data_IF_676606058757
#
_entry.id   IF_676606058757
#
_cell.length_a   1.000
_cell.length_b   1.000
_cell.length_c   1.000
_cell.angle_alpha   90.00
_cell.angle_beta   90.00
_cell.angle_gamma   90.00
#
_symmetry.space_group_name_H-M   'P 1'
#
loop_
_entity.id
_entity.type
_entity.pdbx_description
1 polymer ?
#
# COMPACT_ATOMS: atom_id res chain seq x y z
N UNK A 1 5.25 24.54 16.14
CA UNK A 1 3.12 24.80 16.06
C UNK A 1 3.18 26.01 16.88
N UNK A 2 2.36 26.93 16.85
CA UNK A 2 2.69 28.25 17.75
C UNK A 2 1.07 28.44 18.07
N UNK A 3 0.73 28.64 19.42
CA UNK A 3 -0.58 29.28 19.87
C UNK A 3 -0.53 30.62 20.15
N UNK A 4 -1.88 31.44 19.18
CA UNK A 4 -1.57 32.92 19.77
C UNK A 4 -3.19 32.66 20.32
N UNK A 5 -3.43 34.10 21.45
CA UNK A 5 -4.60 34.71 21.93
C UNK A 5 -4.87 35.90 20.97
N UNK A 6 -6.01 35.93 20.07
CA UNK A 6 -6.55 37.27 19.23
C UNK A 6 -7.16 38.34 20.24
N UNK A 7 -8.05 37.44 21.08
CA UNK A 7 -8.90 38.38 21.88
C UNK A 7 -10.08 37.87 22.46
N UNK A 8 -10.33 38.26 23.90
CA UNK A 8 -12.09 37.63 23.92
C UNK A 8 -11.53 35.97 24.20
N UNK A 9 -12.36 35.35 23.80
CA UNK A 9 -12.11 33.70 23.40
C UNK A 9 -11.79 32.85 22.02
N UNK A 10 -10.99 33.89 21.47
CA UNK A 10 -10.61 33.78 19.99
C UNK A 10 -9.12 33.03 19.77
N UNK A 11 -8.62 32.24 20.01
CA UNK A 11 -7.02 32.11 19.28
C UNK A 11 -7.03 31.01 18.24
N UNK A 12 -6.10 31.73 18.04
CA UNK A 12 -5.30 31.03 16.82
C UNK A 12 -3.77 30.05 16.98
N UNK A 13 -4.17 28.87 16.23
CA UNK A 13 -2.59 27.85 15.76
C UNK A 13 -2.46 27.93 14.87
N UNK A 14 -0.55 28.49 14.43
CA UNK A 14 -0.07 28.09 13.50
C UNK A 14 0.70 26.60 13.31
N UNK A 15 0.41 25.57 12.36
CA UNK A 15 1.30 24.39 12.16
C UNK A 15 1.30 24.73 11.20
N UNK A 16 3.16 24.64 10.64
CA UNK A 16 4.00 24.01 10.11
C UNK A 16 4.09 22.56 9.57
N UNK A 17 4.44 22.62 8.81
CA UNK A 17 4.30 20.59 7.89
C UNK A 17 3.18 20.28 7.99
N UNK A 18 1.72 21.01 8.64
CA UNK A 18 0.50 20.13 8.85
C UNK A 18 -0.11 20.15 7.37
N UNK A 19 -0.64 19.19 6.72
CA UNK A 19 -2.03 19.39 5.25
C UNK A 19 -3.34 18.72 6.27
N UNK A 20 -3.69 18.78 5.25
CA UNK A 20 -5.69 18.55 5.86
C UNK A 20 -5.78 17.58 6.39
N UNK A 21 -4.92 16.49 6.53
CA UNK A 21 -5.47 14.81 7.00
C UNK A 21 -4.56 15.94 8.48
N UNK A 22 -3.17 16.08 9.26
CA UNK A 22 -3.11 16.07 10.38
C UNK A 22 -3.52 17.47 10.94
N UNK A 23 -4.20 18.34 10.02
CA UNK A 23 -5.13 19.63 11.12
C UNK A 23 -6.59 19.21 11.38
N UNK A 24 -7.09 18.47 10.40
CA UNK A 24 -8.58 17.56 10.84
C UNK A 24 -8.12 16.64 12.07
N UNK A 25 -7.01 15.90 12.20
CA UNK A 25 -6.67 14.91 13.63
C UNK A 25 -6.22 15.99 14.65
N UNK A 26 -5.83 16.94 14.43
CA UNK A 26 -5.62 18.03 15.02
C UNK A 26 -6.48 18.52 15.66
N UNK A 27 -7.69 19.25 15.17
CA UNK A 27 -8.92 19.75 15.24
C UNK A 27 -9.87 19.28 16.14
N UNK A 28 -10.25 17.85 15.50
CA UNK A 28 -11.02 16.65 16.85
C UNK A 28 -10.16 16.38 17.85
N UNK A 29 -9.04 16.18 17.92
CA UNK A 29 -8.62 15.81 19.49
C UNK A 29 -8.61 17.53 20.50
N UNK A 30 -8.77 18.75 19.82
CA UNK A 30 -8.88 19.51 20.27
C UNK A 30 -10.75 19.74 20.53
N UNK A 31 -11.65 19.36 19.86
CA UNK A 31 -12.70 19.79 20.47
C UNK A 31 -12.93 18.12 21.07
N UNK A 32 -12.39 16.87 21.24
CA UNK A 32 -13.03 15.91 22.59
C UNK A 32 -12.27 16.55 23.94
N UNK A 33 -10.68 17.13 23.65
CA UNK A 33 -10.85 16.73 25.07
C UNK A 33 -11.49 18.68 25.66
N UNK A 34 -11.81 19.50 25.09
CA UNK A 34 -13.02 20.46 25.09
C UNK A 34 -13.83 20.44 25.82
N UNK A 35 -14.78 19.14 24.98
CA UNK A 35 -15.83 18.63 25.77
C UNK A 35 -15.68 17.76 26.99
N UNK A 36 -14.75 17.26 27.53
CA UNK A 36 -14.29 16.77 28.48
C UNK A 36 -14.50 17.81 30.13
N UNK A 37 -14.66 17.95 30.88
CA UNK A 37 -15.07 18.52 32.03
C UNK A 37 -14.41 19.23 32.28
N UNK A 38 -14.33 20.64 32.88
CA UNK A 38 -12.98 21.05 33.71
C UNK A 38 -13.38 21.38 34.93
N UNK A 39 -12.16 20.90 35.91
CA UNK A 39 -12.85 21.11 37.67
C UNK A 39 -11.87 22.43 38.01
N UNK A 40 -12.81 23.31 38.42
CA UNK A 40 -12.33 24.84 39.02
C UNK A 40 -13.06 24.82 40.71
N UNK A 41 -12.17 23.99 41.57
CA UNK A 41 -12.63 23.73 42.99
C UNK A 41 -13.58 22.72 42.53
N UNK A 42 -14.81 22.90 43.36
CA UNK A 42 -15.85 21.70 43.49
C UNK A 42 -16.89 21.63 42.01
N UNK A 43 -16.41 23.06 41.00
CA UNK A 43 -17.20 23.47 40.13
C UNK A 43 -16.68 21.92 38.99
N UNK A 44 -17.94 21.62 38.19
CA UNK A 44 -17.41 21.29 36.82
C UNK A 44 -18.19 22.19 35.96
N UNK A 45 -17.46 22.25 34.99
CA UNK A 45 -17.67 23.77 33.82
C UNK A 45 -17.07 22.76 32.58
N UNK A 46 -18.54 22.74 31.59
CA UNK A 46 -18.10 22.25 30.10
C UNK A 46 -18.01 23.30 29.39
N UNK A 47 -16.73 23.26 28.51
CA UNK A 47 -16.70 24.29 27.29
C UNK A 47 -16.54 23.31 25.79
N UNK A 48 -16.79 24.47 24.74
CA UNK A 48 -17.12 23.63 23.68
C UNK A 48 -16.05 24.80 22.60
N UNK A 49 -15.42 24.55 21.39
CA UNK A 49 -14.76 25.10 20.10
C UNK A 49 -15.70 25.07 19.05
N UNK A 50 -15.50 26.04 18.41
CA UNK A 50 -15.53 25.88 16.71
C UNK A 50 -14.29 26.03 16.20
N UNK A 51 -13.68 25.26 15.02
CA UNK A 51 -12.45 25.70 14.27
C UNK A 51 -12.41 25.74 13.04
N UNK A 52 -11.99 27.27 12.71
CA UNK A 52 -11.53 27.25 11.36
C UNK A 52 -10.22 26.77 11.07
N UNK A 53 -10.25 26.38 9.48
CA UNK A 53 -8.94 25.55 9.08
C UNK A 53 -8.66 26.44 7.74
N UNK A 54 -7.16 27.17 7.80
CA UNK A 54 -6.79 27.23 6.45
C UNK A 54 -5.55 26.98 6.38
N UNK A 55 -5.30 26.13 4.74
CA UNK A 55 -4.60 25.59 4.37
C UNK A 55 -3.28 26.29 3.36
N UNK A 56 -2.20 26.84 3.65
CA UNK A 56 -0.93 27.48 2.50
C UNK A 56 0.12 26.67 2.28
N UNK A 57 0.46 26.56 1.16
CA UNK A 57 -0.09 27.69 0.30
C UNK A 57 -1.42 27.14 -0.74
N UNK A 58 -1.95 25.93 -0.33
CA UNK A 58 -3.33 25.44 -0.93
C UNK A 58 -4.88 25.45 -0.81
N UNK A 59 -5.43 25.60 -1.25
CA UNK A 59 -5.98 25.79 -2.52
C UNK A 59 -6.25 27.44 -3.03
N UNK A 60 -5.23 28.17 -2.31
CA UNK A 60 -5.19 30.45 -1.48
C UNK A 60 -4.64 30.83 -2.51
N UNK A 61 -4.74 31.83 -3.53
CA UNK A 61 -4.11 32.76 -4.19
C UNK A 61 -4.02 33.50 -2.63
N UNK A 62 -3.27 33.25 -1.86
CA UNK A 62 -3.31 34.08 -0.30
C UNK A 62 -1.96 34.92 -0.68
N UNK A 63 -1.89 36.21 -0.49
CA UNK A 63 -0.85 37.27 -0.73
C UNK A 63 -0.27 37.81 0.93
N UNK A 64 -1.00 37.54 1.49
CA UNK A 64 -0.29 38.15 3.07
C UNK A 64 -1.32 37.47 4.29
N UNK A 65 -0.39 37.80 5.57
CA UNK A 65 -1.09 37.32 6.84
C UNK A 65 -2.54 37.40 6.71
N UNK A 66 -3.24 38.86 6.73
CA UNK A 66 -4.57 39.05 6.83
C UNK A 66 -5.60 38.50 5.87
N UNK A 67 -5.70 38.01 4.72
CA UNK A 67 -6.16 37.24 4.18
C UNK A 67 -6.15 35.96 4.36
N UNK A 68 -4.92 35.31 5.22
CA UNK A 68 -5.03 33.81 5.53
C UNK A 68 -5.74 33.94 7.02
N UNK A 69 -6.22 35.28 7.91
CA UNK A 69 -7.04 35.15 9.23
C UNK A 69 -8.43 35.35 8.24
N UNK A 70 -8.61 36.38 7.26
CA UNK A 70 -10.32 36.63 6.59
C UNK A 70 -10.63 35.05 6.19
N UNK A 71 -9.59 34.20 5.73
CA UNK A 71 -10.03 33.16 5.20
C UNK A 71 -10.37 31.72 6.19
N UNK A 72 -9.58 31.79 7.61
CA UNK A 72 -9.97 31.11 8.60
C UNK A 72 -11.08 31.77 9.33
N UNK A 73 -11.57 32.88 9.55
CA UNK A 73 -12.80 33.10 9.88
C UNK A 73 -13.72 33.08 9.39
N UNK A 74 -14.37 33.06 7.73
CA UNK A 74 -14.78 32.21 7.00
C UNK A 74 -15.31 31.07 7.61
N UNK A 75 -14.20 30.51 7.20
CA UNK A 75 -14.70 28.82 7.80
C UNK A 75 -15.14 28.55 9.41
N UNK A 76 -14.27 29.54 10.39
CA UNK A 76 -14.66 29.27 11.30
C UNK A 76 -16.27 29.88 11.86
N UNK A 77 -16.67 31.03 10.97
CA UNK A 77 -18.19 31.23 10.58
C UNK A 77 -18.65 30.05 10.33
N UNK A 78 -18.44 29.36 8.96
CA UNK A 78 -18.98 27.84 8.44
C UNK A 78 -19.02 26.73 9.52
N UNK A 79 -17.96 26.51 10.53
CA UNK A 79 -18.23 25.72 11.54
C UNK A 79 -18.96 25.90 12.35
N UNK A 80 -19.53 27.57 12.97
CA UNK A 80 -20.32 28.21 14.13
C UNK A 80 -21.99 27.91 13.18
N UNK A 81 -22.20 28.04 11.71
CA UNK A 81 -23.07 27.57 10.99
C UNK A 81 -23.71 26.24 10.77
N UNK A 82 -22.49 25.02 10.87
CA UNK A 82 -22.93 24.04 10.78
C UNK A 82 -23.17 22.87 12.36
N UNK A 83 -23.44 24.18 13.19
CA UNK A 83 -24.39 23.28 14.75
C UNK A 83 -23.07 23.22 15.89
N UNK A 84 -22.04 24.21 15.61
CA UNK A 84 -20.97 24.35 16.30
C UNK A 84 -20.12 23.01 17.03
N UNK A 85 -19.35 23.31 17.81
CA UNK A 85 -18.78 22.16 18.48
C UNK A 85 -17.80 21.06 17.19
N UNK A 86 -17.43 22.18 16.09
CA UNK A 86 -16.97 20.74 15.12
C UNK A 86 -15.88 22.06 14.53
N UNK A 87 -15.68 21.86 13.28
CA UNK A 87 -13.96 22.14 12.65
C UNK A 87 -15.02 22.39 11.02
N UNK A 88 -14.13 23.56 10.18
CA UNK A 88 -14.89 23.26 8.76
C UNK A 88 -13.47 24.14 8.36
N UNK A 89 -12.92 23.50 6.58
CA UNK A 89 -12.14 24.15 6.22
C UNK A 89 -12.05 25.28 5.30
N UNK A 90 -11.95 25.94 4.77
CA UNK A 90 -12.06 26.91 3.88
C UNK A 90 -12.87 26.88 2.39
N UNK A 91 -12.15 25.80 2.41
CA UNK A 91 -12.34 24.99 0.84
C UNK A 91 -13.60 23.70 1.56
N UNK A 92 -15.15 23.74 0.62
CA UNK A 92 -15.73 23.07 1.15
C UNK A 92 -15.45 21.51 -0.08
N UNK A 93 -14.42 21.84 -0.39
CA UNK A 93 -14.62 19.99 -1.35
C UNK A 93 -13.17 19.55 -0.06
N UNK A 94 -12.53 20.40 0.59
CA UNK A 94 -11.23 19.84 1.88
C UNK A 94 -12.04 19.72 3.05
N UNK A 95 -13.72 20.10 3.59
CA UNK A 95 -14.28 19.74 4.58
C UNK A 95 -14.81 18.67 3.85
N UNK A 96 -15.28 18.17 3.18
CA UNK A 96 -15.89 17.24 1.94
C UNK A 96 -14.72 15.93 2.50
N UNK A 97 -13.87 16.14 1.75
CA UNK A 97 -12.78 15.32 1.81
C UNK A 97 -12.40 14.61 3.30
N UNK A 98 -12.28 15.79 4.01
CA UNK A 98 -11.47 15.42 5.47
C UNK A 98 -12.64 14.49 6.32
N UNK A 99 -14.35 15.03 6.20
CA UNK A 99 -14.89 13.95 6.54
C UNK A 99 -15.46 12.73 6.03
N UNK A 100 -15.32 12.58 4.90
CA UNK A 100 -14.91 11.19 3.68
C UNK A 100 -13.78 9.88 4.44
N UNK A 101 -12.95 10.91 4.71
CA UNK A 101 -11.37 10.14 5.50
C UNK A 101 -11.62 10.04 6.74
N UNK A 102 -12.55 10.79 8.04
CA UNK A 102 -12.76 10.12 9.21
C UNK A 102 -13.84 9.43 9.43
N UNK A 103 -14.68 8.94 8.12
CA UNK A 103 -16.00 8.32 7.86
C UNK A 103 -15.05 7.02 7.38
N UNK A 104 -14.02 6.90 6.68
CA UNK A 104 -13.48 5.83 6.36
C UNK A 104 -12.53 5.10 7.10
N UNK A 105 -11.87 6.07 8.06
CA UNK A 105 -10.78 5.21 9.47
C UNK A 105 -11.83 4.58 9.96
N UNK A 106 -12.87 4.93 10.39
CA UNK A 106 -13.99 4.26 11.64
C UNK A 106 -14.51 3.29 10.88
N UNK A 107 -15.09 3.38 9.44
CA UNK A 107 -15.11 1.93 8.76
C UNK A 107 -14.44 0.63 8.37
N UNK A 108 -12.90 1.13 8.10
CA UNK A 108 -12.19 0.33 8.45
C UNK A 108 -12.07 -0.47 9.21
N UNK A 109 -11.91 0.08 10.95
CA UNK A 109 -11.78 -0.43 11.79
C UNK A 109 -12.78 -1.68 11.80
N UNK A 110 -14.12 -1.42 11.59
CA UNK A 110 -15.47 -2.61 11.72
C UNK A 110 -14.83 -2.88 10.32
N UNK A 111 -14.17 -2.93 9.19
CA UNK A 111 -14.40 -3.72 8.30
C UNK A 111 -13.77 -5.30 9.00
N UNK A 112 -12.67 -4.75 9.65
CA UNK A 112 -12.04 -5.89 10.14
C UNK A 112 -12.30 -7.23 10.97
N UNK A 113 -13.48 -6.38 11.91
CA UNK A 113 -14.08 -6.77 13.13
C UNK A 113 -15.16 -7.88 12.62
N UNK A 114 -15.97 -7.02 11.21
CA UNK A 114 -17.21 -7.50 10.27
C UNK A 114 -16.47 -8.35 9.02
N UNK A 115 -15.75 -8.88 8.80
CA UNK A 115 -15.19 -9.80 7.76
C UNK A 115 -15.22 -9.16 6.40
N UNK A 116 -15.24 -8.26 6.30
CA UNK A 116 -15.41 -6.95 5.08
C UNK A 116 -14.13 -6.87 4.26
N UNK A 117 -12.88 -8.06 4.88
CA UNK A 117 -12.07 -7.60 4.03
C UNK A 117 -12.16 -9.16 2.82
N UNK A 118 -11.36 -8.67 1.48
CA UNK A 118 -11.32 -10.01 0.60
C UNK A 118 -9.92 -10.22 0.14
N UNK A 119 -9.78 -11.07 -0.14
CA UNK A 119 -8.65 -11.40 -1.29
C UNK A 119 -8.57 -11.41 -2.53
N UNK A 120 -8.11 -11.07 -3.65
CA UNK A 120 -8.29 -11.24 -5.03
C UNK A 120 -6.74 -11.31 -5.55
N UNK A 121 -6.33 -12.31 -6.38
CA UNK A 121 -5.45 -13.04 -6.76
C UNK A 121 -5.12 -12.63 -7.96
N UNK A 122 -3.60 -12.02 -8.12
CA UNK A 122 -3.35 -11.88 -10.09
C UNK A 122 -2.30 -12.66 -10.08
N UNK A 123 -2.64 -13.85 -11.06
CA UNK A 123 -1.15 -14.53 -11.88
C UNK A 123 -0.31 -13.86 -12.02
N UNK A 124 0.89 -14.35 -11.89
CA UNK A 124 2.36 -14.03 -12.23
C UNK A 124 2.81 -15.47 -13.11
N UNK A 125 3.05 -14.71 -14.38
CA UNK A 125 3.18 -16.34 -15.68
C UNK A 125 4.93 -16.56 -15.50
N UNK A 126 5.52 -17.50 -15.89
CA UNK A 126 6.42 -17.82 -16.29
C UNK A 126 6.76 -17.59 -17.87
N UNK A 127 7.37 -16.42 -17.88
CA UNK A 127 7.24 -15.94 -19.48
C UNK A 127 7.60 -16.83 -21.01
N UNK A 128 8.28 -17.50 -20.22
CA UNK A 128 9.10 -18.62 -21.02
C UNK A 128 7.80 -19.87 -21.38
N UNK A 129 7.85 -20.35 -20.73
CA UNK A 129 6.58 -21.44 -20.31
C UNK A 129 5.10 -21.00 -20.65
N UNK A 130 4.90 -19.80 -20.64
CA UNK A 130 3.43 -19.15 -20.48
C UNK A 130 2.55 -19.67 -19.64
N UNK A 131 2.83 -20.34 -18.61
CA UNK A 131 2.13 -20.87 -17.54
C UNK A 131 2.13 -20.02 -16.05
N UNK A 132 1.08 -19.62 -15.30
CA UNK A 132 0.84 -19.69 -13.72
C UNK A 132 1.97 -20.16 -13.03
N UNK A 133 3.08 -19.88 -12.44
CA UNK A 133 3.75 -19.77 -11.50
C UNK A 133 3.51 -19.20 -10.34
N UNK A 134 2.49 -18.53 -10.20
CA UNK A 134 1.95 -18.12 -8.27
C UNK A 134 1.53 -17.38 -8.38
N UNK A 135 0.56 -16.47 -7.87
CA UNK A 135 -0.67 -15.41 -7.24
C UNK A 135 0.33 -14.30 -6.43
N UNK A 136 0.11 -13.03 -6.66
CA UNK A 136 0.17 -12.27 -6.23
C UNK A 136 -1.41 -11.95 -5.02
N UNK A 137 -1.22 -11.94 -3.65
CA UNK A 137 -2.55 -12.03 -2.87
C UNK A 137 -2.89 -10.33 -2.37
N UNK A 138 -4.07 -9.69 -3.46
CA UNK A 138 -4.05 -8.50 -2.86
C UNK A 138 -5.79 -8.09 -1.91
N UNK A 139 -5.18 -7.51 -1.16
CA UNK A 139 -6.70 -7.01 -0.16
C UNK A 139 -7.09 -6.42 -1.03
N UNK A 140 -8.51 -6.31 -0.53
CA UNK A 140 -9.89 -5.58 -1.17
C UNK A 140 -10.42 -5.33 -0.04
N UNK A 141 -11.37 -4.22 -0.14
CA UNK A 141 -12.97 -4.08 0.75
C UNK A 141 -13.65 -3.97 0.11
N UNK A 142 -14.51 -4.90 0.84
CA UNK A 142 -16.09 -4.86 0.47
C UNK A 142 -16.71 -4.10 0.88
N UNK A 143 -16.90 -2.69 1.18
CA UNK A 143 -17.54 -2.22 1.97
C UNK A 143 -18.91 -2.12 1.66
N UNK A 144 -19.90 -1.97 2.66
CA UNK A 144 -21.34 -2.71 2.03
C UNK A 144 -22.44 -1.57 1.19
N UNK A 145 -21.81 -0.37 1.42
CA UNK A 145 -22.48 1.00 1.07
C UNK A 145 -22.07 1.24 -0.35
N UNK A 146 -20.59 1.10 -0.55
CA UNK A 146 -19.69 1.82 -1.73
C UNK A 146 -18.59 0.80 -2.30
N UNK A 147 -19.32 -0.53 -2.28
CA UNK A 147 -19.01 -1.68 -2.83
C UNK A 147 -17.64 -1.83 -2.47
N UNK A 148 -16.65 -2.50 -3.97
CA UNK A 148 -15.53 -3.02 -4.11
C UNK A 148 -14.35 -1.45 -3.77
N UNK A 149 -13.71 -1.28 -2.88
CA UNK A 149 -13.03 -0.76 -2.13
C UNK A 149 -11.07 -1.19 -2.83
N UNK A 150 -10.90 -0.19 -3.50
CA UNK A 150 -9.12 -0.69 -3.87
C UNK A 150 -8.21 -0.30 -2.96
N UNK A 151 -7.58 -1.04 -2.89
CA UNK A 151 -5.76 -0.75 -1.54
C UNK A 151 -5.24 0.86 -1.68
N UNK A 152 -5.35 1.46 -3.03
CA UNK A 152 -4.93 2.62 -2.84
C UNK A 152 -5.74 3.92 -2.31
N UNK A 153 -7.20 3.35 -1.85
CA UNK A 153 -7.91 4.15 -1.05
C UNK A 153 -8.05 3.91 0.51
N UNK A 154 -7.38 3.13 0.54
CA UNK A 154 -7.65 2.45 2.17
C UNK A 154 -6.26 1.83 2.83
N UNK A 155 -5.42 1.41 2.34
CA UNK A 155 -3.79 1.36 2.72
C UNK A 155 -3.16 2.92 3.37
N UNK A 156 -3.17 3.59 2.75
CA UNK A 156 -2.86 4.89 3.62
C UNK A 156 -3.25 4.98 4.61
N UNK A 157 -4.58 5.03 4.87
CA UNK A 157 -5.32 5.31 5.90
C UNK A 157 -4.85 4.03 6.80
N UNK A 158 -4.62 2.75 6.90
CA UNK A 158 -4.26 1.60 7.69
C UNK A 158 -3.26 1.73 8.25
N UNK A 159 -2.13 2.01 7.46
CA UNK A 159 -0.57 2.62 7.82
C UNK A 159 -0.63 3.83 8.62
N UNK A 160 -0.95 5.16 8.00
CA UNK A 160 -1.33 5.84 9.28
C UNK A 160 -2.04 5.76 10.55
N UNK A 161 -2.99 5.20 10.78
CA UNK A 161 -3.56 4.38 12.11
C UNK A 161 -3.01 3.23 12.58
N UNK A 162 -2.14 2.46 12.41
CA UNK A 162 -1.79 1.53 12.37
C UNK A 162 -2.67 0.16 12.53
N UNK A 163 -3.91 0.32 11.75
CA UNK A 163 -4.62 -0.75 11.20
C UNK A 163 -3.64 -2.23 10.05
N UNK A 164 -2.75 -1.44 9.50
CA UNK A 164 -1.96 -1.92 8.86
C UNK A 164 -1.71 -3.51 9.18
N UNK A 165 -1.25 -3.15 10.50
CA UNK A 165 -0.60 -5.12 11.01
C UNK A 165 -1.54 -5.72 10.99
N UNK A 166 -2.92 -5.47 11.54
CA UNK A 166 -3.56 -6.27 11.59
C UNK A 166 -4.31 -6.55 10.50
N UNK A 167 -4.29 -6.08 9.01
CA UNK A 167 -4.72 -6.26 8.03
C UNK A 167 -3.97 -7.44 7.08
N UNK A 168 -2.12 -7.23 7.60
CA UNK A 168 -1.23 -7.72 6.98
C UNK A 168 -1.35 -9.13 7.42
N UNK A 169 -1.62 -9.49 8.88
CA UNK A 169 -1.85 -10.52 9.64
C UNK A 169 -2.88 -11.19 8.90
N UNK A 170 -3.95 -10.63 9.35
CA UNK A 170 -5.07 -11.42 8.19
C UNK A 170 -4.85 -11.65 6.83
N UNK A 171 -4.32 -10.70 5.89
CA UNK A 171 -3.63 -11.53 4.69
C UNK A 171 -2.56 -12.58 4.30
N UNK A 172 -1.76 -12.33 5.42
CA UNK A 172 -0.88 -13.31 5.39
C UNK A 172 -1.39 -14.78 5.42
N UNK A 173 -2.54 -15.04 6.57
CA UNK A 173 -3.64 -16.08 7.09
C UNK A 173 -4.35 -16.29 5.77
N UNK A 174 -5.18 -15.92 5.27
CA UNK A 174 -6.01 -15.92 4.17
C UNK A 174 -5.22 -15.98 3.02
N UNK A 175 -4.22 -15.50 2.35
CA UNK A 175 -3.18 -16.00 1.39
C UNK A 175 -2.98 -17.21 1.72
N UNK A 176 -2.47 -18.10 2.90
CA UNK A 176 -1.48 -19.42 3.06
C UNK A 176 -2.75 -20.72 3.20
N UNK A 177 -4.06 -20.16 3.60
CA UNK A 177 -5.06 -20.79 3.36
C UNK A 177 -5.30 -21.40 2.13
N UNK A 178 -5.47 -20.38 1.71
CA UNK A 178 -5.86 -20.18 -0.04
C UNK A 178 -4.99 -21.16 -0.73
N UNK A 179 -3.60 -20.72 -0.87
CA UNK A 179 -3.02 -21.97 -1.24
C UNK A 179 -2.91 -23.05 -1.29
N UNK A 180 -3.30 -23.53 0.42
CA UNK A 180 -3.19 -25.03 1.02
C UNK A 180 -4.24 -25.01 -0.19
N UNK A 181 -5.43 -24.70 -0.08
CA UNK A 181 -6.44 -25.19 -0.61
C UNK A 181 -6.72 -25.60 -2.55
N UNK A 182 -5.95 -24.74 -2.93
CA UNK A 182 -5.54 -24.66 -3.96
C UNK A 182 -4.88 -26.22 -4.36
N UNK A 183 -3.48 -26.05 -3.50
CA UNK A 183 -2.64 -27.39 -3.74
C UNK A 183 -2.99 -28.58 -3.22
N UNK A 184 -4.38 -28.55 -2.32
CA UNK A 184 -5.16 -29.94 -2.08
C UNK A 184 -6.52 -29.97 -3.24
N UNK A 185 -6.40 -29.19 -4.32
CA UNK A 185 -7.49 -29.63 -5.03
C UNK A 185 -6.67 -29.94 -6.17
N UNK A 186 -4.72 -30.15 -6.10
CA UNK A 186 -4.15 -30.14 -7.11
C UNK A 186 -3.71 -29.43 -8.18
N UNK A 187 -3.95 -28.31 -8.06
CA UNK A 187 -3.95 -27.22 -9.32
C UNK A 187 -1.80 -27.05 -8.92
N UNK A 188 -1.24 -26.53 -9.75
CA UNK A 188 0.07 -26.45 -10.00
C UNK A 188 0.18 -24.93 -9.27
N UNK A 189 0.38 -24.88 -8.47
CA UNK A 189 0.85 -23.52 -7.20
C UNK A 189 2.45 -23.61 -7.19
N UNK A 190 3.18 -22.72 -8.07
CA UNK A 190 4.00 -22.63 -7.32
C UNK A 190 4.30 -21.79 -6.26
N UNK A 191 4.24 -20.43 -6.11
CA UNK A 191 3.94 -19.52 -4.94
C UNK A 191 2.56 -18.88 -4.78
N UNK A 192 2.45 -18.39 -3.34
CA UNK A 192 1.18 -17.05 -3.36
C UNK A 192 2.33 -16.11 -3.10
N UNK A 193 2.21 -15.12 -3.13
CA UNK A 193 3.13 -13.56 -2.87
C UNK A 193 2.17 -12.87 -2.16
N UNK A 194 2.62 -12.54 -1.17
CA UNK A 194 1.97 -11.34 0.36
C UNK A 194 2.77 -10.02 0.06
N UNK A 195 2.24 -9.03 0.20
CA UNK A 195 2.92 -7.62 0.41
C UNK A 195 3.18 -7.09 1.86
N UNK A 196 3.91 -7.05 2.46
CA UNK A 196 4.16 -6.52 3.47
C UNK A 196 4.53 -5.32 3.61
N UNK A 197 3.91 -4.63 4.53
CA UNK A 197 4.36 -3.31 4.96
C UNK A 197 5.25 -3.24 5.96
N UNK A 198 5.73 -1.76 6.00
CA UNK A 198 6.85 -1.31 6.37
C UNK A 198 7.14 -1.07 7.90
N UNK A 199 5.75 -1.15 8.59
CA UNK A 199 5.68 -1.31 9.64
C UNK A 199 5.22 -2.47 10.26
N UNK A 200 4.73 -3.77 9.69
CA UNK A 200 5.15 -4.93 10.32
C UNK A 200 6.27 -6.03 10.15
N UNK A 201 7.16 -5.15 9.04
CA UNK A 201 8.31 -5.87 8.59
C UNK A 201 9.39 -4.56 9.74
N UNK A 202 9.29 -3.95 10.46
CA UNK A 202 9.77 -2.69 11.71
C UNK A 202 9.66 -3.51 13.07
N UNK A 203 8.52 -4.14 12.92
CA UNK A 203 8.60 -4.66 14.48
C UNK A 203 9.33 -5.75 14.78
N UNK A 204 10.10 -6.45 14.23
CA UNK A 204 10.42 -7.29 14.68
C UNK A 204 10.14 -9.00 15.10
N UNK A 205 8.82 -8.88 14.57
CA UNK A 205 8.49 -10.14 15.09
C UNK A 205 7.96 -11.15 14.03
N UNK A 206 7.72 -10.93 12.70
CA UNK A 206 7.01 -10.89 11.06
C UNK A 206 7.49 -12.66 11.09
N UNK A 207 9.11 -12.97 11.76
CA UNK A 207 9.34 -14.32 11.49
C UNK A 207 8.57 -15.11 12.19
N UNK A 208 8.27 -14.97 13.64
CA UNK A 208 7.50 -15.73 14.94
C UNK A 208 6.34 -15.79 13.86
N UNK A 209 5.55 -14.39 13.53
CA UNK A 209 4.36 -14.56 12.77
C UNK A 209 4.14 -15.41 12.29
N UNK A 210 4.90 -15.50 10.53
CA UNK A 210 4.82 -16.21 9.46
C UNK A 210 5.40 -17.59 10.09
N UNK A 211 5.99 -18.22 10.70
CA UNK A 211 6.15 -19.32 11.53
C UNK A 211 4.69 -19.82 12.18
N UNK A 212 4.09 -19.02 12.86
CA UNK A 212 2.75 -19.22 13.20
C UNK A 212 1.82 -19.79 12.45
N UNK A 213 1.20 -18.85 11.11
CA UNK A 213 0.62 -19.41 10.03
C UNK A 213 0.39 -20.26 9.27
N UNK A 214 2.18 -20.55 9.18
CA UNK A 214 2.53 -21.78 8.03
C UNK A 214 2.18 -23.20 8.88
N UNK A 215 2.87 -23.08 10.95
CA UNK A 215 2.32 -24.08 11.08
C UNK A 215 0.47 -24.79 11.46
N UNK A 216 -0.18 -23.38 11.42
CA UNK A 216 -1.64 -23.25 11.44
C UNK A 216 -2.37 -23.94 10.13
N UNK A 217 -2.15 -23.14 9.01
CA UNK A 217 -2.60 -23.56 7.66
C UNK A 217 -2.08 -24.69 7.08
N UNK A 218 -0.88 -25.16 7.52
CA UNK A 218 -0.04 -26.45 7.12
C UNK A 218 -0.04 -26.35 5.89
N UNK A 219 0.51 -25.21 5.52
CA UNK A 219 1.63 -24.05 4.10
C UNK A 219 2.68 -24.64 3.86
N UNK A 220 3.42 -25.43 3.19
CA UNK A 220 4.80 -25.64 3.05
C UNK A 220 5.10 -24.27 3.00
N UNK A 221 6.50 -24.01 4.18
CA UNK A 221 6.83 -22.46 3.28
C UNK A 221 7.64 -22.35 2.07
N UNK A 222 8.79 -23.08 1.28
CA UNK A 222 8.48 -22.54 0.17
C UNK A 222 7.40 -22.43 -1.34
N UNK A 223 6.29 -22.52 -0.39
CA UNK A 223 4.94 -21.41 -1.20
C UNK A 223 4.72 -20.49 -0.77
N UNK A 224 4.98 -20.05 0.18
CA UNK A 224 4.81 -18.32 0.38
C UNK A 224 6.35 -17.50 0.18
N UNK A 225 5.93 -16.30 -0.41
CA UNK A 225 6.54 -15.23 -0.51
C UNK A 225 6.27 -13.84 0.13
N UNK A 226 7.09 -13.46 0.55
CA UNK A 226 6.91 -12.26 0.87
C UNK A 226 7.81 -11.15 0.15
N UNK A 227 6.63 -10.11 -0.18
CA UNK A 227 7.04 -8.88 -0.99
C UNK A 227 7.39 -7.74 -0.10
N UNK A 228 9.03 -7.19 -0.28
CA UNK A 228 9.11 -6.27 0.72
C UNK A 228 9.65 -4.74 -0.31
N UNK A 229 9.31 -4.11 0.47
CA UNK A 229 9.61 -2.50 -0.81
C UNK A 229 10.71 -2.30 -0.30
N UNK A 230 11.39 -1.89 -1.35
CA UNK A 230 12.97 -1.11 -0.92
C UNK A 230 13.14 -0.29 0.11
N UNK A 231 11.90 0.66 0.16
CA UNK A 231 12.13 1.70 1.48
C UNK A 231 12.14 1.28 2.76
N UNK A 232 11.33 -0.40 3.19
CA UNK A 232 11.31 -0.91 4.55
C UNK A 232 12.54 -1.38 4.68
N UNK A 233 13.15 -1.43 3.80
CA UNK A 233 14.75 -2.01 4.36
C UNK A 233 15.60 -1.18 4.32
N UNK A 234 15.49 -0.21 3.72
CA UNK A 234 16.40 1.30 4.07
C UNK A 234 16.29 1.83 5.11
N UNK A 235 15.23 1.89 6.20
CA UNK A 235 14.94 2.28 7.58
C UNK A 235 16.05 2.20 8.54
N UNK A 236 16.11 0.65 8.64
CA UNK A 236 16.81 0.02 9.55
C UNK A 236 17.61 -1.03 9.08
N UNK A 237 18.74 -1.02 8.02
CA UNK A 237 19.26 -1.89 7.32
C UNK A 237 20.03 -3.38 8.12
N UNK A 238 20.42 -3.17 9.17
CA UNK A 238 20.92 -4.32 9.65
C UNK A 238 20.11 -5.24 10.59
N UNK A 239 19.49 -4.28 11.11
CA UNK A 239 17.70 -5.28 11.93
C UNK A 239 17.26 -5.71 10.88
N UNK A 240 16.56 -5.44 9.33
CA UNK A 240 15.89 -5.87 8.34
C UNK A 240 16.85 -7.32 7.53
N UNK A 241 18.43 -6.96 7.79
CA UNK A 241 19.37 -8.29 7.22
C UNK A 241 19.05 -9.30 8.14
N UNK A 242 18.64 -9.21 9.46
CA UNK A 242 18.99 -10.42 10.82
C UNK A 242 17.75 -10.66 10.26
N UNK A 243 16.10 -9.91 9.97
CA UNK A 243 15.03 -10.28 9.88
C UNK A 243 14.86 -11.20 8.26
N UNK A 244 15.48 -10.65 7.29
CA UNK A 244 15.35 -11.78 6.09
C UNK A 244 16.28 -12.86 6.32
N UNK A 245 17.17 -13.03 7.31
CA UNK A 245 17.79 -14.27 7.44
C UNK A 245 16.76 -15.60 8.27
N UNK A 246 16.61 -14.65 9.43
CA UNK A 246 15.41 -15.67 9.65
C UNK A 246 14.53 -16.04 9.18
N UNK A 247 13.87 -15.13 8.38
CA UNK A 247 12.77 -15.64 7.18
C UNK A 247 13.44 -16.67 6.35
N UNK A 248 14.11 -16.61 6.06
CA UNK A 248 15.00 -17.60 4.85
C UNK A 248 14.75 -18.99 5.51
N UNK A 249 15.77 -18.99 6.98
CA UNK A 249 15.56 -19.90 7.60
C UNK A 249 14.45 -20.45 7.85
N UNK A 250 13.42 -19.74 7.93
CA UNK A 250 11.99 -20.85 8.07
C UNK A 250 11.63 -21.57 6.43
N UNK A 251 12.10 -21.00 5.49
CA UNK A 251 12.25 -21.35 3.98
C UNK A 251 11.04 -20.54 3.00
N UNK A 252 11.02 -19.54 3.72
CA UNK A 252 9.76 -18.76 2.91
C UNK A 252 10.93 -17.94 1.35
N UNK A 253 10.45 -17.96 0.07
CA UNK A 253 10.64 -17.06 -0.28
C UNK A 253 10.71 -15.27 -0.05
N UNK A 254 11.41 -14.98 -0.64
CA UNK A 254 11.25 -13.00 -0.50
C UNK A 254 11.77 -12.43 -1.56
N UNK A 255 11.06 -11.65 -2.05
CA UNK A 255 10.91 -10.36 -2.91
C UNK A 255 11.22 -9.34 -2.56
N UNK A 256 12.07 -8.34 -3.16
CA UNK A 256 11.96 -6.70 -2.98
C UNK A 256 11.38 -6.19 -4.20
N UNK A 257 10.53 -5.33 -4.04
CA UNK A 257 9.12 -4.55 -4.61
C UNK A 257 9.59 -3.74 -4.46
N UNK A 258 8.89 -3.07 -6.17
CA UNK A 258 9.54 -1.13 -6.23
C UNK A 258 10.55 -0.93 -6.50
N UNK A 259 11.17 -1.96 -7.30
CA UNK A 259 12.90 -1.77 -7.65
C UNK A 259 13.12 -0.78 -8.67
N UNK A 260 13.85 0.36 -7.93
CA UNK A 260 14.36 1.07 -9.00
C UNK A 260 13.82 2.28 -8.96
N UNK A 261 12.91 2.66 -7.61
CA UNK A 261 12.10 4.05 -7.68
C UNK A 261 12.95 4.46 -6.14
N UNK A 262 14.10 3.76 -5.56
CA UNK A 262 14.83 4.86 -4.68
C UNK A 262 16.12 4.50 -4.69
N UNK A 263 16.84 4.94 -3.94
CA UNK A 263 18.11 5.08 -4.21
C UNK A 263 18.71 3.79 -3.33
N UNK A 264 18.76 2.63 -4.21
CA UNK A 264 19.42 1.41 -3.12
C UNK A 264 20.80 1.25 -3.97
N UNK A 265 21.92 0.55 -2.82
CA UNK A 265 22.69 0.77 -3.16
C UNK A 265 22.95 -0.78 -3.77
N UNK A 266 23.90 -1.10 -4.58
CA UNK A 266 23.96 -2.36 -5.17
C UNK A 266 24.67 -3.77 -4.04
N UNK A 267 25.31 -2.47 -3.41
CA UNK A 267 26.42 -3.34 -1.83
C UNK A 267 25.21 -4.12 -1.02
N UNK A 268 23.88 -3.49 -1.04
CA UNK A 268 22.70 -4.15 0.16
C UNK A 268 22.40 -4.89 -0.60
N UNK A 269 21.48 -4.68 -2.09
CA UNK A 269 21.00 -5.67 -2.57
C UNK A 269 21.67 -7.29 -2.56
N UNK A 270 22.91 -7.34 -2.81
CA UNK A 270 23.80 -8.26 -2.25
C UNK A 270 23.79 -8.66 -1.00
N UNK A 271 23.78 -7.72 -0.16
CA UNK A 271 23.65 -8.41 1.48
C UNK A 271 22.52 -9.31 1.82
N UNK A 272 21.24 -8.32 1.23
CA UNK A 272 19.85 -8.85 1.20
C UNK A 272 19.76 -10.32 0.71
N UNK A 273 19.86 -11.17 0.42
CA UNK A 273 20.11 -12.75 0.52
C UNK A 273 18.54 -13.21 -0.09
N UNK A 274 18.14 -12.11 -0.89
CA UNK A 274 16.41 -12.49 -1.61
C UNK A 274 16.83 -13.23 -2.64
N UNK A 275 15.37 -13.75 -3.03
CA UNK A 275 14.90 -14.92 -4.51
C UNK A 275 14.58 -13.99 -5.73
N UNK A 276 14.31 -12.67 -5.03
CA UNK A 276 13.21 -12.46 -6.70
C UNK A 276 13.79 -10.65 -6.27
N UNK A 277 13.22 -10.26 -7.77
CA UNK A 277 13.37 -8.49 -7.67
C UNK A 277 12.21 -8.63 -8.65
N UNK A 278 11.14 -7.30 -8.35
CA UNK A 278 10.87 -6.87 -8.83
C UNK A 278 10.73 -5.61 -9.73
N UNK A 279 9.62 -5.45 -10.78
CA UNK A 279 10.21 -4.02 -11.75
C UNK A 279 9.27 -3.76 -11.54
N UNK A 280 9.19 -1.90 -11.32
CA UNK A 280 8.38 -1.05 -10.90
C UNK A 280 7.09 -0.99 -12.62
N UNK A 281 5.86 -1.21 -12.31
CA UNK A 281 5.24 -0.89 -13.63
C UNK A 281 5.61 0.71 -14.51
N UNK A 282 6.50 1.40 -13.57
CA UNK A 282 6.58 2.63 -14.02
C UNK A 282 7.95 2.66 -15.00
N UNK A 283 8.44 1.45 -14.96
CA UNK A 283 9.50 0.93 -16.38
C UNK A 283 9.28 -0.48 -17.33
N UNK A 284 7.75 -0.59 -17.13
CA UNK A 284 7.37 -1.52 -17.76
C UNK A 284 6.58 -1.02 -19.47
N UNK A 285 5.81 0.49 -18.56
CA UNK A 285 5.00 1.61 -19.37
C UNK A 285 5.43 1.51 -20.43
N UNK A 286 6.26 2.06 -20.44
CA UNK A 286 7.15 2.14 -21.96
C UNK A 286 7.78 1.54 -23.12
N UNK A 287 7.46 0.05 -22.56
CA UNK A 287 8.30 -0.48 -23.31
C UNK A 287 7.89 -1.02 -24.48
N UNK A 288 8.40 -1.08 -25.35
CA UNK A 288 9.48 -1.25 -25.81
C UNK A 288 9.66 0.01 -26.11
N UNK A 289 8.76 1.06 -26.81
CA UNK A 289 9.50 1.98 -27.46
C UNK A 289 10.06 3.11 -26.51
N UNK A 290 9.80 3.59 -25.40
CA UNK A 290 10.59 4.06 -24.64
C UNK A 290 12.12 3.68 -24.51
N UNK A 291 13.68 4.34 -24.96
CA UNK A 291 14.82 4.17 -25.00
C UNK A 291 15.15 3.92 -23.52
N UNK A 292 14.55 4.71 -22.59
CA UNK A 292 15.39 4.90 -21.42
C UNK A 292 14.56 3.45 -20.39
N UNK A 293 13.43 3.52 -20.60
CA UNK A 293 13.08 2.79 -19.93
C UNK A 293 13.11 0.87 -19.99
N UNK A 294 13.22 1.14 -21.98
CA UNK A 294 13.93 0.13 -22.00
C UNK A 294 15.91 0.17 -21.45
N UNK A 295 16.39 0.82 -21.70
CA UNK A 295 17.88 0.50 -20.84
C UNK A 295 17.56 0.23 -19.66
N UNK A 296 16.97 1.09 -18.76
CA UNK A 296 16.50 0.83 -17.15
C UNK A 296 16.23 -0.81 -16.97
N UNK A 297 15.04 -1.10 -17.75
CA UNK A 297 14.91 -2.50 -17.43
C UNK A 297 15.72 -3.79 -18.01
N UNK A 298 16.46 -3.59 -18.93
CA UNK A 298 17.75 -4.53 -19.26
C UNK A 298 18.68 -4.33 -18.31
N UNK A 299 19.00 -3.02 -17.32
CA UNK A 299 20.34 -3.07 -16.92
C UNK A 299 19.68 -3.79 -15.31
N UNK A 300 18.44 -4.04 -14.65
CA UNK A 300 18.02 -4.08 -13.84
C UNK A 300 17.69 -5.64 -13.71
N UNK A 301 17.41 -6.49 -15.14
CA UNK A 301 17.80 -7.44 -15.19
C UNK A 301 18.62 -8.23 -15.67
N UNK A 302 19.53 -7.85 -16.32
CA UNK A 302 21.39 -8.10 -16.17
C UNK A 302 21.49 -7.87 -14.43
N UNK A 303 21.70 -7.11 -13.86
CA UNK A 303 21.66 -7.13 -12.39
C UNK A 303 21.31 -8.08 -11.55
N UNK A 304 20.25 -8.48 -11.65
CA UNK A 304 19.26 -9.44 -10.97
C UNK A 304 19.98 -10.83 -10.75
N UNK A 305 20.11 -11.38 -12.61
CA UNK A 305 20.66 -12.56 -12.77
C UNK A 305 22.08 -12.48 -12.67
N UNK A 306 22.95 -11.59 -12.41
CA UNK A 306 24.36 -11.41 -12.08
C UNK A 306 24.24 -11.81 -10.84
N UNK A 307 23.71 -11.48 -9.70
CA UNK A 307 23.14 -11.77 -8.30
C UNK A 307 22.94 -13.23 -7.67
N UNK A 308 22.51 -13.90 -8.83
CA UNK A 308 21.42 -14.86 -9.00
C UNK A 308 20.03 -15.21 -8.39
N UNK A 309 19.36 -13.89 -8.99
CA UNK A 309 17.74 -13.14 -8.30
C UNK A 309 17.34 -13.75 -9.26
N UNK A 310 15.77 -13.87 -9.31
CA UNK A 310 14.88 -13.73 -10.24
C UNK A 310 14.12 -12.56 -10.88
N UNK A 311 13.60 -12.14 -11.42
CA UNK A 311 12.88 -11.08 -11.83
C UNK A 311 11.16 -11.47 -12.00
N UNK A 312 10.52 -10.98 -12.31
CA UNK A 312 9.26 -10.23 -11.86
C UNK A 312 9.28 -8.96 -12.51
N UNK A 313 8.81 -8.64 -13.90
CA UNK A 313 8.11 -7.75 -14.71
C UNK A 313 6.84 -7.33 -14.19
N UNK A 314 6.48 -6.15 -13.56
CA UNK A 314 4.89 -5.66 -13.36
C UNK A 314 4.60 -4.92 -14.12
N UNK A 315 3.05 -4.99 -14.82
CA UNK A 315 1.93 -3.56 -15.00
C UNK A 315 2.16 -4.14 -16.58
N UNK A 316 2.66 -5.27 -17.20
CA UNK A 316 2.33 -5.87 -18.44
C UNK A 316 1.14 -5.81 -19.48
N UNK A 317 1.23 -4.97 -19.94
CA UNK A 317 -1.00 -4.48 -20.57
C UNK A 317 -0.59 -5.01 -22.06
N UNK A 318 0.54 -5.51 -22.54
CA UNK A 318 0.70 -5.90 -24.41
C UNK A 318 1.77 -6.72 -24.64
N UNK A 319 1.53 -7.41 -25.23
CA UNK A 319 2.18 -8.84 -26.64
C UNK A 319 3.59 -8.17 -26.54
N UNK A 320 3.60 -6.95 -26.75
CA UNK A 320 4.69 -5.96 -27.15
C UNK A 320 5.60 -6.13 -26.16
N UNK A 321 5.51 -5.62 -25.18
CA UNK A 321 6.04 -5.62 -23.91
C UNK A 321 6.22 -6.65 -23.06
N UNK A 322 5.59 -7.58 -23.26
CA UNK A 322 6.03 -9.38 -22.84
C UNK A 322 6.71 -10.25 -24.08
N UNK A 323 6.63 -9.65 -24.92
CA UNK A 323 7.93 -9.71 -26.47
C UNK A 323 9.42 -9.59 -25.59
N UNK A 324 8.98 -8.29 -25.20
CA UNK A 324 10.44 -7.25 -25.26
C UNK A 324 11.00 -7.92 -24.13
N UNK A 325 9.96 -8.01 -22.64
CA UNK A 325 10.42 -8.85 -21.64
C UNK A 325 11.17 -10.08 -21.33
N UNK A 326 10.57 -11.28 -22.88
CA UNK A 326 11.30 -12.47 -22.82
C UNK A 326 12.40 -12.08 -23.36
N UNK A 327 12.44 -11.27 -24.48
CA UNK A 327 13.60 -11.42 -25.42
C UNK A 327 14.75 -10.96 -24.38
N UNK A 328 14.85 -10.78 -22.94
CA UNK A 328 15.91 -9.83 -21.95
C UNK A 328 16.40 -10.96 -21.04
N UNK A 329 15.41 -11.93 -21.70
CA UNK A 329 15.65 -12.99 -20.33
C UNK A 329 14.74 -12.97 -18.90
N UNK A 330 13.79 -11.62 -19.15
CA UNK A 330 13.12 -12.17 -17.56
C UNK A 330 12.35 -13.23 -17.25
N UNK A 331 12.17 -13.66 -16.17
CA UNK A 331 11.90 -14.86 -15.67
C UNK A 331 10.14 -14.80 -15.47
N UNK A 332 9.51 -13.91 -15.09
CA UNK A 332 8.13 -14.12 -15.01
C UNK A 332 7.88 -12.39 -15.40
N UNK A 333 6.15 -12.51 -15.19
CA UNK A 333 5.63 -11.25 -15.80
C UNK A 333 4.25 -11.29 -15.30
N UNK A 334 3.57 -10.71 -14.72
CA UNK A 334 2.58 -9.88 -13.84
C UNK A 334 1.93 -8.43 -14.50
N UNK A 335 0.50 -8.50 -14.89
CA UNK A 335 0.11 -7.47 -15.15
C UNK A 335 -1.75 -8.04 -16.04
N UNK A 336 -2.35 -6.58 -16.32
CA UNK A 336 -3.56 -6.89 -16.88
C UNK A 336 -3.75 -7.64 -18.01
N UNK A 337 -2.59 -7.48 -18.84
CA UNK A 337 -2.30 -7.76 -20.44
C UNK A 337 -2.83 -9.98 -19.90
N UNK A 338 -1.78 -9.69 -18.80
CA UNK A 338 -2.45 -11.59 -18.84
C UNK A 338 -3.68 -11.55 -18.18
N UNK A 339 -4.15 -11.01 -16.83
CA UNK A 339 -5.27 -11.48 -15.89
C UNK A 339 -5.23 -10.13 -15.02
N UNK A 340 -6.73 -9.50 -14.60
CA UNK A 340 -6.87 -8.46 -13.73
C UNK A 340 -6.81 -9.18 -12.17
N UNK A 341 -6.56 -8.80 -11.10
CA UNK A 341 -6.64 -9.77 -9.80
C UNK A 341 -8.54 -10.04 -9.43
N UNK A 342 -8.48 -11.13 -9.35
CA UNK A 342 -9.88 -11.73 -9.20
C UNK A 342 -10.09 -12.61 -8.25
N UNK A 343 -11.11 -13.21 -7.57
CA UNK A 343 -11.69 -14.16 -6.20
C UNK A 343 -10.92 -15.51 -6.68
N UNK A 344 -10.80 -16.10 -5.66
CA UNK A 344 -9.80 -17.20 -5.89
C UNK A 344 -10.87 -18.26 -6.19
N UNK A 345 -11.73 -18.63 -6.56
CA UNK A 345 -12.95 -19.29 -6.98
C UNK A 345 -12.77 -19.18 -8.62
N UNK A 346 -12.51 -17.84 -9.15
CA UNK A 346 -12.72 -17.44 -10.36
C UNK A 346 -11.16 -17.28 -11.35
N UNK A 347 -10.14 -18.01 -10.64
CA UNK A 347 -9.12 -18.27 -11.26
C UNK A 347 -9.12 -19.47 -12.42
N UNK A 348 -8.65 -18.88 -13.36
CA UNK A 348 -8.32 -19.42 -14.47
C UNK A 348 -6.90 -20.22 -14.73
N UNK A 349 -6.84 -21.29 -14.29
CA UNK A 349 -5.32 -21.57 -15.04
C UNK A 349 -5.10 -22.19 -15.99
N UNK A 350 -5.57 -21.92 -17.49
CA UNK A 350 -4.90 -21.85 -18.55
C UNK A 350 -3.77 -21.04 -18.62
N UNK A 351 -2.89 -21.82 -19.37
CA UNK A 351 -1.54 -20.92 -20.08
C UNK A 351 -2.40 -19.39 -20.38
N UNK A 352 -1.23 -18.40 -20.26
CA UNK A 352 -1.60 -17.58 -20.99
C UNK A 352 -1.30 -17.46 -22.66
N UNK A 353 -2.24 -16.64 -23.53
CA UNK A 353 -1.90 -16.79 -25.15
C UNK A 353 -0.71 -15.40 -25.44
N UNK A 354 -0.81 -14.90 -24.53
CA UNK A 354 0.52 -13.15 -24.15
C UNK A 354 1.69 -13.81 -24.58
N UNK A 355 2.04 -14.90 -24.14
CA UNK A 355 3.36 -15.12 -24.24
C UNK A 355 3.65 -16.37 -25.44
N UNK A 356 1.86 -16.28 -26.17
CA UNK A 356 2.86 -17.55 -27.15
C UNK A 356 2.28 -16.77 -28.97
N UNK A 357 2.16 -15.87 -28.47
CA UNK A 357 1.84 -14.49 -29.61
C UNK A 357 2.61 -14.30 -31.01
N UNK A 358 4.02 -14.90 -31.18
CA UNK A 358 5.23 -15.08 -32.38
C UNK A 358 5.29 -15.88 -32.77
N UNK A 359 4.96 -17.55 -32.32
CA UNK A 359 5.08 -18.45 -32.75
C UNK A 359 4.59 -19.26 -33.53
N UNK A 360 2.84 -18.83 -33.78
CA UNK A 360 2.47 -19.07 -34.57
C UNK A 360 1.93 -18.57 -35.93
N UNK A 361 3.13 -17.32 -35.97
CA UNK A 361 3.16 -17.15 -37.25
C UNK A 361 4.22 -16.93 -38.50
N UNK A 362 4.81 -17.82 -37.67
CA UNK A 362 6.29 -18.34 -38.86
C UNK A 362 6.26 -19.29 -39.49
N UNK A 363 4.79 -20.51 -38.96
CA UNK A 363 4.94 -21.32 -39.86
C UNK A 363 3.83 -21.46 -41.19
N UNK A 364 3.29 -20.39 -41.95
CA UNK A 364 2.73 -20.01 -42.90
C UNK A 364 2.74 -19.29 -43.93
N UNK A 365 4.31 -19.67 -44.40
CA UNK A 365 4.70 -19.66 -45.56
C UNK A 365 5.46 -21.22 -46.58
#
# INVERSE_FOLDING_TARGET
MTLGRLGGDEFALLCEGYGAEKATALALRILDRLNEPFHIGDQELFSSASIGIVLYPYPTDVQNAEQLMRNADSALFKAKSNGRSTYAFYSEELTSQARQRVELVTALRQALEQGQLRLHYQPIYDLRQGTISGFEALVRWQHPEKGLIAPGAFIPIAEETGLISAIDHWVLEQACNQAREWLGQGHPLGFIAVNISSRLFGNGELDLQVATILARSGLEARHLELEITESAVIQDPDAALVLLQRLRALGVQLAIDDFGTGYSSLQRLKRMNVHKLKIDQGFVRGLPDDRDDAAITRSVIGLAHNLGLKVVAEGIETAEQAAFLLAQNCDYGQGYGFARPQPGDAIDWSPSELCHGQACRSSGR
#
